data_IF_783142922621
#
_entry.id   IF_783142922621
#
_cell.length_a   1.000
_cell.length_b   1.000
_cell.length_c   1.000
_cell.angle_alpha   90.00
_cell.angle_beta   90.00
_cell.angle_gamma   90.00
#
_symmetry.space_group_name_H-M   'P 1'
#
loop_
_entity.id
_entity.type
_entity.pdbx_description
1 polymer ?
#
# COMPACT_ATOMS: atom_id res chain seq x y z
N UNK A 1 21.97 -4.48 0.18
CA UNK A 1 21.64 -5.99 1.08
C UNK A 1 22.21 -6.42 2.16
N UNK A 2 23.54 -6.18 2.27
CA UNK A 2 24.57 -6.50 3.15
C UNK A 2 23.71 -6.18 4.87
N UNK A 3 23.95 -4.99 4.57
CA UNK A 3 23.22 -3.96 6.12
C UNK A 3 21.90 -4.52 6.80
N UNK A 4 20.74 -5.15 5.24
CA UNK A 4 19.86 -5.91 5.68
C UNK A 4 19.81 -7.05 6.60
N UNK A 5 21.24 -7.83 5.95
CA UNK A 5 21.47 -9.22 6.77
C UNK A 5 21.91 -8.72 8.02
N UNK A 6 22.63 -8.12 8.21
CA UNK A 6 23.22 -7.87 9.55
C UNK A 6 21.92 -7.26 10.49
N UNK A 7 20.90 -6.23 10.41
CA UNK A 7 20.19 -5.70 11.00
C UNK A 7 18.79 -7.21 11.39
N UNK A 8 18.95 -7.93 10.26
CA UNK A 8 18.25 -8.99 10.42
C UNK A 8 18.59 -10.12 11.65
N UNK A 9 19.99 -10.01 11.81
CA UNK A 9 20.56 -10.66 12.71
C UNK A 9 20.38 -10.20 13.86
N UNK A 10 20.97 -8.97 14.17
CA UNK A 10 20.79 -7.90 15.07
C UNK A 10 19.52 -8.18 16.18
N UNK A 11 18.01 -8.20 15.44
CA UNK A 11 16.97 -8.19 16.03
C UNK A 11 16.43 -9.75 16.07
N UNK A 12 17.24 -10.54 15.82
CA UNK A 12 16.50 -12.18 15.25
C UNK A 12 15.25 -12.41 14.29
N UNK A 13 15.71 -11.63 13.69
CA UNK A 13 14.45 -12.13 12.25
C UNK A 13 14.71 -13.17 11.64
N UNK A 14 13.33 -14.28 11.40
CA UNK A 14 13.86 -15.58 10.06
C UNK A 14 14.24 -14.51 9.09
N UNK A 15 15.31 -15.46 8.22
CA UNK A 15 15.65 -15.00 7.56
C UNK A 15 14.81 -15.63 5.87
N UNK A 16 13.96 -16.49 6.19
CA UNK A 16 13.16 -17.12 5.19
C UNK A 16 12.32 -16.12 4.12
N UNK A 17 11.52 -15.45 5.19
CA UNK A 17 10.72 -14.18 4.78
C UNK A 17 10.92 -13.46 3.48
N UNK A 18 12.77 -12.49 4.08
CA UNK A 18 12.74 -11.50 3.53
C UNK A 18 13.71 -12.67 2.49
N UNK A 19 14.18 -13.32 2.15
CA UNK A 19 14.95 -14.37 0.66
C UNK A 19 13.72 -14.51 -0.04
N UNK A 20 12.23 -14.78 0.28
CA UNK A 20 11.32 -15.19 -0.49
C UNK A 20 10.71 -13.31 -0.97
N UNK A 21 10.89 -12.57 -0.41
CA UNK A 21 10.57 -11.04 -0.38
C UNK A 21 11.31 -10.71 -1.90
N UNK A 22 12.80 -10.98 -1.93
CA UNK A 22 13.85 -10.65 -2.46
C UNK A 22 13.68 -11.43 -3.66
N UNK A 23 13.64 -13.02 -4.03
CA UNK A 23 13.10 -13.80 -4.96
C UNK A 23 11.98 -13.16 -5.75
N UNK A 24 10.91 -12.65 -5.14
CA UNK A 24 10.05 -12.09 -5.92
C UNK A 24 10.05 -10.52 -6.17
N UNK A 25 10.51 -10.14 -5.57
CA UNK A 25 11.06 -8.53 -6.09
C UNK A 25 11.99 -8.59 -6.99
N UNK A 26 12.51 -9.57 -7.70
CA UNK A 26 13.91 -9.20 -8.16
C UNK A 26 13.54 -10.20 -9.22
N UNK A 27 12.07 -11.29 -9.63
CA UNK A 27 11.97 -12.27 -10.34
C UNK A 27 12.11 -12.00 -11.72
N UNK A 28 12.36 -10.69 -12.35
CA UNK A 28 12.48 -10.52 -13.83
C UNK A 28 13.96 -10.73 -13.88
N UNK A 29 15.07 -10.72 -12.97
CA UNK A 29 16.33 -10.75 -13.06
C UNK A 29 17.24 -11.61 -11.90
N UNK A 30 16.97 -12.85 -12.60
CA UNK A 30 17.84 -14.02 -11.91
C UNK A 30 18.90 -13.59 -11.17
N UNK A 31 20.02 -13.32 -12.06
CA UNK A 31 21.31 -12.73 -11.33
C UNK A 31 21.32 -11.66 -10.55
N UNK A 32 20.30 -10.63 -10.75
CA UNK A 32 20.48 -9.68 -9.71
C UNK A 32 19.55 -10.45 -8.24
N UNK A 33 18.95 -11.29 -8.22
CA UNK A 33 18.74 -11.97 -7.40
C UNK A 33 19.11 -12.27 -6.55
N UNK A 34 20.06 -13.19 -7.11
CA UNK A 34 21.02 -14.34 -6.51
C UNK A 34 22.09 -13.28 -5.86
N UNK A 35 22.63 -12.56 -6.41
CA UNK A 35 23.56 -11.31 -5.64
C UNK A 35 22.78 -10.76 -4.78
N UNK A 36 21.61 -10.25 -4.66
CA UNK A 36 21.00 -9.70 -3.57
C UNK A 36 21.03 -10.98 -2.29
N UNK A 37 20.67 -11.63 -2.50
CA UNK A 37 20.25 -12.74 -1.52
C UNK A 37 22.00 -13.13 -1.00
N UNK A 38 22.97 -13.40 -1.98
CA UNK A 38 23.83 -13.85 -1.41
C UNK A 38 24.66 -12.69 -0.32
N UNK A 39 24.60 -11.07 -0.77
CA UNK A 39 24.89 -10.43 -0.20
C UNK A 39 24.39 -10.10 1.51
N UNK A 40 22.69 -10.51 1.17
CA UNK A 40 22.00 -10.77 2.81
C UNK A 40 22.35 -11.57 3.65
N UNK A 41 23.02 -12.72 2.95
CA UNK A 41 23.49 -13.84 3.71
C UNK A 41 25.10 -13.33 3.90
N UNK A 42 25.79 -12.54 3.63
CA UNK A 42 26.89 -12.22 3.84
C UNK A 42 26.81 -11.43 4.83
N UNK A 43 25.71 -10.69 5.22
CA UNK A 43 25.90 -9.64 6.08
C UNK A 43 24.70 -10.58 7.65
N UNK A 44 24.06 -11.42 7.01
CA UNK A 44 23.62 -12.35 8.14
C UNK A 44 24.74 -13.20 8.88
N UNK A 45 25.83 -13.68 8.30
CA UNK A 45 26.58 -14.28 8.52
C UNK A 45 28.02 -13.29 9.47
N UNK A 46 27.94 -12.29 9.22
CA UNK A 46 29.06 -11.53 9.46
C UNK A 46 28.62 -11.10 10.74
N UNK A 47 27.21 -10.65 11.12
CA UNK A 47 26.65 -10.80 12.65
C UNK A 47 27.13 -11.83 13.35
N UNK A 48 26.42 -13.35 12.62
CA UNK A 48 26.86 -14.15 14.04
C UNK A 48 28.32 -14.32 13.87
N UNK A 49 29.31 -13.97 13.13
CA UNK A 49 31.01 -14.73 13.46
C UNK A 49 31.54 -13.03 14.52
N UNK A 50 30.90 -12.20 13.69
CA UNK A 50 31.02 -10.92 14.78
C UNK A 50 31.24 -10.67 16.21
N UNK A 51 31.86 -10.80 16.82
CA UNK A 51 31.35 -11.13 18.43
C UNK A 51 30.90 -9.71 18.94
N UNK A 52 31.24 -8.51 18.69
CA UNK A 52 31.23 -7.28 18.90
C UNK A 52 29.46 -6.43 19.50
N UNK A 53 28.66 -7.26 18.97
CA UNK A 53 27.37 -6.96 19.24
C UNK A 53 26.68 -7.70 21.04
N UNK A 54 27.14 -7.15 22.18
CA UNK A 54 26.51 -8.16 22.83
C UNK A 54 25.30 -8.10 23.46
N UNK A 55 24.19 -7.10 22.45
CA UNK A 55 23.01 -7.17 22.73
C UNK A 55 21.77 -7.17 21.75
N UNK A 56 21.95 -8.43 21.72
CA UNK A 56 20.48 -8.81 20.82
C UNK A 56 18.71 -7.90 21.10
N UNK A 57 18.45 -7.21 20.37
CA UNK A 57 17.17 -6.57 21.22
C UNK A 57 16.01 -8.10 20.51
N UNK A 58 15.11 -8.44 20.74
CA UNK A 58 13.96 -9.10 20.48
C UNK A 58 12.60 -8.20 20.61
N UNK A 59 12.15 -7.77 19.46
CA UNK A 59 11.66 -7.19 19.27
C UNK A 59 9.84 -7.87 19.53
N UNK A 60 9.35 -7.80 20.60
CA UNK A 60 7.82 -8.48 20.64
C UNK A 60 6.67 -8.32 19.59
N UNK A 61 6.00 -9.61 18.63
CA UNK A 61 5.06 -9.47 17.76
C UNK A 61 3.90 -8.70 18.39
N UNK A 62 3.70 -7.52 17.97
CA UNK A 62 2.66 -6.68 18.03
C UNK A 62 1.37 -7.71 18.13
N UNK A 63 0.94 -7.83 19.60
CA UNK A 63 -0.57 -8.41 19.70
C UNK A 63 -1.34 -7.82 18.44
N UNK A 64 -2.27 -7.93 17.82
CA UNK A 64 -3.01 -7.04 16.89
C UNK A 64 -4.56 -8.17 17.10
N UNK A 65 -5.32 -7.56 17.09
CA UNK A 65 -6.84 -8.61 16.86
C UNK A 65 -6.65 -8.58 15.37
N UNK A 66 -7.84 -10.21 15.90
CA UNK A 66 -8.00 -10.67 14.74
C UNK A 66 -8.53 -10.17 13.34
N UNK A 67 -7.87 -10.32 11.95
CA UNK A 67 -8.44 -9.29 11.04
C UNK A 67 -7.27 -9.17 9.56
N UNK A 68 -7.93 -8.49 8.76
CA UNK A 68 -7.67 -8.43 7.52
C UNK A 68 -6.66 -6.86 7.46
N UNK A 69 -5.45 -6.96 7.52
CA UNK A 69 -4.39 -6.03 7.68
C UNK A 69 -4.30 -5.78 6.40
N UNK A 70 -4.21 -4.32 6.09
CA UNK A 70 -3.63 -3.63 4.66
C UNK A 70 -2.69 -2.63 4.99
N UNK A 71 -1.56 -2.72 4.80
CA UNK A 71 -0.12 -1.42 4.54
C UNK A 71 -0.56 -0.26 3.53
N UNK A 72 -0.94 0.71 4.14
CA UNK A 72 -1.37 1.58 3.55
C UNK A 72 -0.91 3.25 3.85
N UNK A 73 -0.21 3.96 3.24
CA UNK A 73 -0.15 5.16 3.31
C UNK A 73 -0.77 6.58 3.38
N UNK A 74 -0.33 7.45 3.83
CA UNK A 74 -1.82 8.46 4.05
C UNK A 74 -2.80 9.26 2.99
N UNK A 75 -1.58 8.82 1.44
CA UNK A 75 -2.24 9.26 0.03
C UNK A 75 -3.05 8.43 -0.04
N UNK A 76 -2.46 6.92 -0.06
CA UNK A 76 -3.29 6.26 -0.67
C UNK A 76 -4.62 5.77 0.48
N UNK A 77 -5.01 6.30 1.48
CA UNK A 77 -5.90 6.38 2.30
C UNK A 77 -6.80 7.32 1.93
N UNK A 78 -6.62 8.56 2.00
CA UNK A 78 -6.71 9.74 1.85
C UNK A 78 -7.58 9.63 0.11
N UNK A 79 -7.11 8.78 -1.33
CA UNK A 79 -7.42 8.68 -2.29
C UNK A 79 -8.82 8.04 -2.17
N UNK A 80 -8.46 6.77 -1.45
CA UNK A 80 -10.12 5.70 -1.39
C UNK A 80 -10.80 6.06 -0.73
N UNK A 81 -10.30 7.22 0.25
CA UNK A 81 -11.65 8.00 1.02
C UNK A 81 -12.18 9.19 0.06
N UNK A 82 -11.75 9.65 -0.54
CA UNK A 82 -12.29 10.39 -2.11
C UNK A 82 -12.85 10.29 -2.29
N UNK A 83 -12.69 8.49 -3.67
CA UNK A 83 -13.56 7.68 -4.36
C UNK A 83 -14.58 6.96 -3.15
N UNK A 84 -14.36 6.42 -2.12
CA UNK A 84 -15.87 6.19 -1.32
C UNK A 84 -16.82 6.75 -0.68
N UNK A 85 -16.35 7.97 -0.43
CA UNK A 85 -16.97 9.15 -0.02
C UNK A 85 -18.10 9.21 -1.73
N UNK A 86 -17.26 10.04 -2.98
CA UNK A 86 -17.96 10.00 -3.82
C UNK A 86 -18.67 9.12 -4.76
N UNK A 87 -18.70 7.70 -4.10
CA UNK A 87 -19.36 6.69 -4.56
C UNK A 87 -21.10 6.62 -3.42
N UNK A 88 -20.18 7.09 -1.93
CA UNK A 88 -21.60 7.58 -1.31
C UNK A 88 -22.54 8.55 -1.35
N UNK A 89 -21.70 9.71 -2.63
CA UNK A 89 -22.00 10.56 -2.60
C UNK A 89 -23.37 10.68 -3.77
N UNK A 90 -23.21 8.99 -4.47
CA UNK A 90 -23.13 9.36 -6.02
C UNK A 90 -23.25 10.04 -6.90
N UNK A 91 -21.78 10.75 -6.02
CA UNK A 91 -21.21 12.37 -7.56
C UNK A 91 -19.77 11.84 -7.78
N UNK A 92 -19.67 11.97 -9.22
CA UNK A 92 -18.51 11.88 -9.91
C UNK A 92 -17.52 12.42 -9.01
N UNK A 93 -16.52 12.01 -9.06
CA UNK A 93 -15.09 12.86 -8.08
C UNK A 93 -14.34 13.80 -9.29
N UNK A 94 -13.93 14.73 -9.07
CA UNK A 94 -12.97 15.62 -9.95
C UNK A 94 -11.81 16.30 -9.12
N UNK A 95 -10.87 15.83 -9.76
CA UNK A 95 -9.42 16.55 -9.11
C UNK A 95 -8.87 17.47 -9.80
N UNK A 96 -8.69 18.56 -9.41
CA UNK A 96 -7.88 19.47 -10.42
C UNK A 96 -6.38 19.67 -9.24
N UNK A 97 -5.28 19.08 -9.76
CA UNK A 97 -4.17 19.80 -8.87
C UNK A 97 -2.79 19.69 -9.71
N UNK A 98 -2.40 20.58 -9.37
CA UNK A 98 -0.86 20.80 -9.82
C UNK A 98 0.18 20.05 -9.23
N UNK A 99 1.06 19.16 -9.62
CA UNK A 99 2.24 18.33 -9.04
C UNK A 99 2.76 18.73 -8.54
N UNK A 100 2.89 18.84 -6.74
CA UNK A 100 3.88 19.26 -5.69
C UNK A 100 4.35 18.12 -5.10
N UNK A 101 5.25 17.76 -4.64
CA UNK A 101 5.55 16.86 -3.43
C UNK A 101 4.80 17.69 -1.94
N UNK A 102 4.79 16.48 -1.06
CA UNK A 102 3.95 15.21 -1.35
C UNK A 102 2.64 15.16 -2.09
N UNK A 103 1.52 15.97 -2.46
CA UNK A 103 0.25 15.55 -2.60
C UNK A 103 0.68 14.98 -4.00
N UNK A 104 1.49 14.54 -4.99
CA UNK A 104 1.35 14.09 -6.20
C UNK A 104 1.02 12.92 -6.32
N UNK A 105 1.06 12.04 -5.49
CA UNK A 105 0.86 10.90 -5.56
C UNK A 105 -0.93 10.61 -5.14
N UNK A 106 -1.62 11.56 -4.84
CA UNK A 106 -2.85 11.37 -4.76
C UNK A 106 -3.67 11.67 -5.95
N UNK A 107 -2.71 12.49 -6.56
CA UNK A 107 -3.08 12.99 -8.73
C UNK A 107 -2.90 11.52 -9.34
N UNK A 108 -1.46 10.83 -8.62
CA UNK A 108 -1.35 9.67 -9.27
C UNK A 108 -2.15 8.60 -9.06
N UNK A 109 -2.54 8.01 -8.04
CA UNK A 109 -3.62 7.44 -7.37
C UNK A 109 -5.10 7.38 -8.17
N UNK A 110 -5.38 8.56 -7.72
CA UNK A 110 -6.78 9.07 -8.23
C UNK A 110 -6.59 8.51 -9.96
N UNK A 111 -5.99 8.81 -10.64
CA UNK A 111 -5.41 8.84 -11.81
C UNK A 111 -5.59 6.98 -12.95
N UNK A 112 -5.37 6.06 -11.66
CA UNK A 112 -5.51 5.27 -11.93
C UNK A 112 -7.25 4.70 -12.00
N UNK A 113 -7.82 5.65 -11.31
CA UNK A 113 -8.92 4.75 -10.81
C UNK A 113 -10.57 5.61 -11.71
N UNK A 114 -9.91 5.76 -12.96
CA UNK A 114 -11.25 6.15 -14.10
C UNK A 114 -12.61 5.16 -13.98
N UNK A 115 -12.44 4.19 -13.45
CA UNK A 115 -13.51 3.10 -13.12
C UNK A 115 -14.68 3.57 -12.30
N UNK A 116 -14.31 4.38 -11.36
CA UNK A 116 -15.23 4.70 -10.46
C UNK A 116 -15.35 6.16 -10.57
N UNK A 117 -15.61 6.68 -12.02
CA UNK A 117 -16.08 8.06 -12.25
C UNK A 117 -14.75 8.56 -11.91
N UNK A 118 -13.62 8.90 -11.30
CA UNK A 118 -12.57 10.22 -11.39
C UNK A 118 -12.52 10.54 -12.48
N UNK A 119 -12.32 12.06 -12.74
CA UNK A 119 -11.50 12.36 -13.48
C UNK A 119 -10.51 13.98 -12.43
N UNK A 120 -9.35 13.18 -12.99
CA UNK A 120 -8.10 14.22 -12.88
C UNK A 120 -7.59 15.08 -13.94
N UNK A 121 -7.34 16.64 -13.50
CA UNK A 121 -6.77 17.39 -14.47
C UNK A 121 -5.71 17.95 -13.96
N UNK A 122 -4.66 17.99 -14.10
CA UNK A 122 -3.16 18.33 -14.28
C UNK A 122 -2.94 19.62 -14.55
N UNK A 123 -3.39 20.55 -13.58
CA UNK A 123 -3.19 22.15 -14.05
C UNK A 123 -1.65 22.70 -14.15
N UNK A 124 -1.54 23.92 -14.61
CA UNK A 124 -0.07 24.60 -14.65
C UNK A 124 0.19 24.94 -13.51
N UNK A 125 -0.74 25.10 -12.63
CA UNK A 125 -0.44 25.69 -11.30
C UNK A 125 -1.78 25.60 -10.48
N UNK A 126 -1.23 25.85 -9.54
CA UNK A 126 -2.16 25.69 -8.00
C UNK A 126 -3.50 26.63 -8.13
N UNK A 127 -3.87 28.00 -8.83
CA UNK A 127 -4.70 28.27 -8.99
C UNK A 127 -5.67 28.63 -9.92
N UNK A 128 -5.24 27.83 -11.41
CA UNK A 128 -5.65 26.84 -12.45
C UNK A 128 -6.45 25.42 -11.32
N UNK A 129 -5.67 24.74 -11.11
CA UNK A 129 -6.37 23.66 -10.29
C UNK A 129 -7.65 23.73 -9.49
N UNK A 130 -7.61 24.47 -8.59
CA UNK A 130 -8.81 25.22 -7.68
C UNK A 130 -9.90 25.82 -9.03
N UNK A 131 -9.44 26.81 -9.48
CA UNK A 131 -10.10 27.14 -10.84
C UNK A 131 -11.07 25.87 -11.41
N UNK A 132 -10.10 25.28 -12.12
CA UNK A 132 -10.68 23.92 -12.14
C UNK A 132 -11.68 23.10 -11.66
N UNK A 133 -11.61 23.23 -10.36
CA UNK A 133 -12.25 22.36 -9.54
C UNK A 133 -13.58 23.19 -9.25
N UNK A 134 -14.04 24.15 -9.44
CA UNK A 134 -14.63 25.18 -8.79
C UNK A 134 -15.68 25.29 -9.72
N UNK A 135 -15.13 25.39 -11.48
CA UNK A 135 -15.74 25.20 -12.54
C UNK A 135 -16.40 23.74 -12.48
N UNK A 136 -15.71 22.72 -12.33
CA UNK A 136 -16.28 21.62 -12.28
C UNK A 136 -17.39 21.53 -11.67
N UNK A 137 -17.74 22.02 -10.49
CA UNK A 137 -18.46 22.04 -9.07
C UNK A 137 -20.10 22.56 -9.72
N UNK A 138 -19.50 23.67 -10.30
CA UNK A 138 -20.80 24.37 -10.81
C UNK A 138 -21.46 23.88 -12.29
N UNK A 139 -20.39 23.78 -12.72
CA UNK A 139 -20.91 22.75 -14.45
C UNK A 139 -21.44 21.49 -14.42
N UNK A 140 -22.03 21.52 -13.01
CA UNK A 140 -22.67 19.79 -13.10
C UNK A 140 -21.72 18.96 -13.44
N UNK A 141 -19.92 18.81 -13.44
CA UNK A 141 -19.41 17.79 -13.60
C UNK A 141 -20.05 16.89 -12.14
N UNK A 142 -20.21 17.00 -11.20
CA UNK A 142 -20.97 16.16 -10.23
C UNK A 142 -22.30 15.91 -10.43
N UNK A 143 -22.89 16.17 -11.75
CA UNK A 143 -24.21 15.42 -11.79
C UNK A 143 -23.67 14.26 -11.89
N UNK A 144 -24.62 12.94 -10.98
CA UNK A 144 -24.64 11.83 -11.61
C UNK A 144 -25.35 11.22 -12.74
N UNK A 145 -24.41 9.90 -13.62
CA UNK A 145 -25.27 9.28 -14.69
C UNK A 145 -25.64 8.18 -13.49
N UNK A 146 -26.96 7.29 -14.22
CA UNK A 146 -27.59 6.11 -13.40
C UNK A 146 -26.50 5.10 -12.61
N UNK A 147 -26.67 4.78 -11.37
CA UNK A 147 -25.98 4.09 -10.31
C UNK A 147 -25.11 2.69 -11.55
N UNK A 148 -24.14 2.36 -11.23
CA UNK A 148 -23.49 1.51 -11.66
C UNK A 148 -23.44 0.57 -10.35
N UNK A 149 -24.37 -1.24 -11.01
CA UNK A 149 -24.22 -2.08 -10.08
C UNK A 149 -22.89 -2.47 -9.46
N UNK A 150 -23.06 -2.29 -7.76
CA UNK A 150 -21.66 -2.32 -6.69
C UNK A 150 -21.54 -3.49 -7.12
N UNK A 151 -19.96 -3.25 -7.71
CA UNK A 151 -18.85 -4.17 -7.87
C UNK A 151 -18.12 -5.16 -6.69
N UNK A 152 -18.62 -4.66 -5.40
CA UNK A 152 -17.96 -5.08 -4.61
C UNK A 152 -19.36 -6.13 -3.49
N UNK A 153 -20.05 -6.69 -4.15
CA UNK A 153 -21.36 -6.94 -3.54
C UNK A 153 -20.88 -9.13 -4.02
N UNK A 154 -19.66 -8.82 -4.37
CA UNK A 154 -19.63 -10.61 -4.99
C UNK A 154 -18.52 -11.06 -4.07
N UNK A 155 -18.16 -10.56 -2.96
CA UNK A 155 -17.47 -11.44 -2.05
C UNK A 155 -18.48 -12.07 -0.48
N UNK A 156 -18.55 -13.60 -0.71
CA UNK A 156 -19.63 -14.06 0.23
C UNK A 156 -19.69 -13.25 1.61
N UNK A 157 -20.45 -12.92 2.05
CA UNK A 157 -20.66 -12.72 3.54
C UNK A 157 -19.52 -14.38 4.15
N UNK A 158 -18.69 -13.82 4.67
CA UNK A 158 -18.42 -15.02 5.91
C UNK A 158 -19.53 -15.63 6.69
N UNK A 159 -20.64 -16.82 6.42
CA UNK A 159 -21.48 -17.04 6.92
C UNK A 159 -20.91 -17.25 8.54
N UNK A 160 -20.74 -16.84 9.73
CA UNK A 160 -21.05 -16.96 11.09
C UNK A 160 -21.41 -18.31 11.09
N UNK A 161 -20.59 -19.38 11.14
CA UNK A 161 -20.74 -20.76 11.74
C UNK A 161 -20.18 -21.00 13.01
N UNK A 162 -20.56 -21.21 13.86
CA UNK A 162 -19.51 -22.13 15.49
C UNK A 162 -19.43 -23.11 15.44
N UNK A 163 -18.39 -23.51 14.65
CA UNK A 163 -17.33 -24.96 15.10
C UNK A 163 -16.25 -25.18 15.25
N UNK A 164 -15.69 -24.54 16.62
CA UNK A 164 -14.42 -25.65 17.06
C UNK A 164 -13.62 -26.26 16.46
N UNK A 165 -12.25 -25.98 17.12
CA UNK A 165 -11.01 -26.71 17.22
C UNK A 165 -10.04 -27.01 15.74
N UNK A 166 -8.74 -26.26 16.07
CA UNK A 166 -8.01 -27.01 16.05
C UNK A 166 -6.63 -26.14 16.00
N UNK A 167 -6.36 -25.71 17.47
CA UNK A 167 -4.56 -25.18 17.22
C UNK A 167 -3.91 -26.64 17.33
N UNK A 168 -2.63 -26.57 16.59
CA UNK A 168 -1.80 -27.48 17.32
C UNK A 168 -0.94 -26.88 16.39
N UNK A 169 0.03 -26.11 17.03
CA UNK A 169 1.53 -26.61 17.82
C UNK A 169 2.49 -26.01 16.80
#
# INVERSE_FOLDING_TARGET
>A
MFALGLLSWMYHRPTEGTERWLTSKFARKPDIAAANIAAYRAGFNFGETTEDFAVSYEVAPATFPAGTYRNISGNLALSYGLIAAAQQAYLPLYLGSYPITPASDILHELSRHKNFGVRTFQAEDEIAGIGAALGAAFGGSSRSPPPPVPVWRSSPRPSASPSRSNCRS
#
